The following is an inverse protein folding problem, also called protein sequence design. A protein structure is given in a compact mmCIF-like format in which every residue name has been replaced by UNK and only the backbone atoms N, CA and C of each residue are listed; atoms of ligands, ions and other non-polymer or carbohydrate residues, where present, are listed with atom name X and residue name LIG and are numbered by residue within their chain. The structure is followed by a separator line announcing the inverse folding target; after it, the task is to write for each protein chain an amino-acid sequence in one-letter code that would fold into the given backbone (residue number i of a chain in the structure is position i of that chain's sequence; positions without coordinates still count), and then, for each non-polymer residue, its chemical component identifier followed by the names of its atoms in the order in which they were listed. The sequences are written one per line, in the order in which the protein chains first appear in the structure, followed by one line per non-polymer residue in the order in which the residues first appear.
data_IF_610672164254
#
_entry.id   IF_610672164254
#
_cell.length_a   1.000
_cell.length_b   1.000
_cell.length_c   1.000
_cell.angle_alpha   90.00
_cell.angle_beta   90.00
_cell.angle_gamma   90.00
#
_symmetry.space_group_name_H-M   'P 1'
#
loop_
_entity.id
_entity.type
_entity.pdbx_description
1 polymer ?
#
# COMPACT_ATOMS: atom_id res chain seq x y z
N UNK A 1 -20.07 -26.16 -42.45
CA UNK A 1 -21.11 -25.61 -41.49
C UNK A 1 -20.11 -24.90 -40.15
N UNK A 2 -19.84 -23.53 -40.54
CA UNK A 2 -19.36 -22.39 -39.70
C UNK A 2 -19.68 -22.37 -38.04
N UNK A 3 -18.70 -22.21 -37.14
CA UNK A 3 -18.79 -20.98 -35.97
C UNK A 3 -17.51 -21.49 -35.11
N UNK A 4 -16.65 -20.90 -35.18
CA UNK A 4 -15.40 -20.81 -34.16
C UNK A 4 -16.42 -20.03 -32.94
N UNK A 5 -16.00 -21.12 -32.08
CA UNK A 5 -16.53 -20.76 -30.94
C UNK A 5 -15.97 -20.08 -30.10
N UNK A 6 -15.71 -18.47 -30.66
CA UNK A 6 -15.41 -17.64 -29.83
C UNK A 6 -14.92 -17.58 -28.44
N UNK A 7 -13.66 -17.67 -28.36
CA UNK A 7 -13.35 -17.66 -26.82
C UNK A 7 -13.40 -16.25 -26.08
N UNK A 8 -13.64 -15.76 -26.03
CA UNK A 8 -14.54 -14.41 -25.12
C UNK A 8 -13.03 -14.16 -23.88
N UNK A 9 -12.33 -13.51 -24.12
CA UNK A 9 -11.14 -13.19 -23.32
C UNK A 9 -12.32 -12.40 -22.21
N UNK A 10 -12.37 -12.32 -21.25
CA UNK A 10 -12.93 -12.11 -20.10
C UNK A 10 -11.61 -11.10 -19.92
N UNK A 11 -11.80 -9.82 -20.03
CA UNK A 11 -11.13 -8.52 -19.78
C UNK A 11 -10.65 -8.45 -18.43
N UNK A 12 -9.75 -8.79 -17.96
CA UNK A 12 -9.04 -8.42 -16.68
C UNK A 12 -9.76 -6.87 -16.58
N UNK A 13 -10.32 -6.44 -15.98
CA UNK A 13 -10.76 -5.59 -15.05
C UNK A 13 -9.77 -5.45 -14.61
N UNK A 14 -9.05 -4.67 -14.89
CA UNK A 14 -8.21 -3.82 -14.22
C UNK A 14 -8.49 -3.22 -13.21
N UNK A 15 -8.03 -2.78 -12.08
CA UNK A 15 -8.77 -1.75 -11.35
C UNK A 15 -7.63 -0.74 -11.64
N UNK A 16 -7.96 -0.02 -11.92
CA UNK A 16 -7.31 1.47 -12.00
C UNK A 16 -6.27 1.60 -10.58
N UNK A 17 -5.12 1.74 -10.88
CA UNK A 17 -4.31 1.81 -10.14
C UNK A 17 -5.05 3.13 -8.92
N UNK A 18 -5.80 2.71 -7.82
CA UNK A 18 -5.80 4.04 -6.66
C UNK A 18 -4.29 4.63 -6.62
N UNK A 19 -4.62 5.98 -6.01
CA UNK A 19 -3.65 6.67 -5.76
C UNK A 19 -2.72 5.93 -4.37
N UNK A 20 -2.01 5.45 -4.90
CA UNK A 20 -0.51 4.71 -4.25
C UNK A 20 -0.39 6.48 -3.29
N UNK A 21 -0.77 5.92 -1.97
CA UNK A 21 -0.42 6.57 -1.09
C UNK A 21 0.93 7.61 -1.36
N UNK A 22 0.69 8.61 -1.59
CA UNK A 22 2.01 9.63 -2.05
C UNK A 22 2.91 9.45 -0.81
N UNK A 23 3.86 8.71 -1.69
CA UNK A 23 4.50 7.70 -0.52
C UNK A 23 5.35 9.53 0.21
N UNK A 24 5.44 9.77 1.32
CA UNK A 24 5.77 11.26 1.98
C UNK A 24 7.02 11.08 1.89
N UNK A 25 7.93 11.48 0.35
CA UNK A 25 9.16 12.16 1.05
C UNK A 25 9.83 12.71 1.84
N UNK A 26 9.81 12.49 3.20
CA UNK A 26 10.73 13.11 4.03
C UNK A 26 10.74 11.79 5.32
N UNK A 27 11.86 11.72 4.60
CA UNK A 27 12.58 10.18 5.73
C UNK A 27 13.03 11.67 6.83
N UNK A 28 12.58 12.81 7.01
CA UNK A 28 12.82 13.51 8.64
C UNK A 28 11.36 13.64 8.68
N UNK A 29 10.02 13.12 8.15
CA UNK A 29 8.63 13.36 8.82
C UNK A 29 7.63 12.13 8.05
N UNK A 30 8.12 11.43 9.26
CA UNK A 30 7.79 9.80 8.89
C UNK A 30 5.97 10.21 9.16
N UNK A 31 5.25 9.80 8.01
CA UNK A 31 3.75 10.37 8.55
C UNK A 31 3.26 9.11 7.88
N UNK A 32 2.05 8.77 8.36
CA UNK A 32 1.35 7.17 7.84
C UNK A 32 0.41 7.44 6.60
N UNK A 33 1.08 6.52 6.00
CA UNK A 33 0.74 6.48 4.57
C UNK A 33 -0.47 5.70 4.60
N UNK A 34 -1.08 5.74 5.23
CA UNK A 34 -2.44 5.36 4.78
C UNK A 34 -3.46 6.04 5.37
N UNK A 35 -3.49 7.34 6.59
CA UNK A 35 -3.97 8.28 6.91
C UNK A 35 -3.33 10.06 7.15
N UNK A 36 -2.31 9.64 6.89
CA UNK A 36 -1.47 11.19 6.42
C UNK A 36 -1.13 11.44 7.95
N UNK A 37 -1.56 11.17 8.88
CA UNK A 37 -0.75 11.22 10.27
C UNK A 37 0.52 11.31 10.64
N UNK A 38 1.01 12.55 11.42
CA UNK A 38 2.41 12.42 11.94
C UNK A 38 2.75 11.46 12.85
N UNK A 39 1.48 10.60 13.81
CA UNK A 39 1.52 10.18 14.99
C UNK A 39 2.14 8.75 14.28
N UNK A 40 3.52 8.27 14.30
CA UNK A 40 4.08 7.07 14.28
C UNK A 40 4.97 6.55 15.54
N UNK A 41 4.93 5.54 15.65
CA UNK A 41 5.70 5.09 16.58
C UNK A 41 6.69 3.91 16.01
N UNK A 42 8.03 3.83 16.62
CA UNK A 42 9.33 3.20 15.67
C UNK A 42 9.40 2.24 16.54
N UNK A 43 9.19 1.19 16.44
CA UNK A 43 9.45 -0.22 17.05
C UNK A 43 10.98 -0.91 16.29
N UNK A 44 12.20 -1.00 17.03
CA UNK A 44 13.16 -1.66 16.65
C UNK A 44 12.89 -3.19 16.82
N UNK A 45 13.22 -4.02 16.01
CA UNK A 45 13.64 -5.52 16.39
C UNK A 45 14.68 -5.97 16.03
N UNK A 46 15.01 -7.29 17.25
CA UNK A 46 15.99 -7.74 17.51
C UNK A 46 16.94 -7.68 16.40
N UNK A 47 16.99 -7.92 15.29
CA UNK A 47 17.72 -8.23 14.01
C UNK A 47 18.15 -6.52 13.45
N UNK A 48 17.63 -5.74 14.00
CA UNK A 48 17.74 -4.52 13.50
C UNK A 48 17.48 -3.69 12.53
N UNK A 49 16.10 -4.22 11.77
CA UNK A 49 14.76 -4.21 11.79
C UNK A 49 13.71 -2.86 12.12
N UNK A 50 13.76 -2.16 11.51
CA UNK A 50 12.22 -1.43 12.14
C UNK A 50 11.17 -1.17 11.50
N UNK A 51 10.35 -1.48 12.43
CA UNK A 51 8.60 -1.86 11.95
C UNK A 51 7.93 -0.24 12.76
N UNK A 52 7.09 0.54 11.61
CA UNK A 52 6.66 1.57 12.14
C UNK A 52 4.92 1.84 12.03
N UNK A 53 4.48 2.02 13.79
CA UNK A 53 3.21 1.93 13.37
C UNK A 53 2.28 3.07 13.56
N UNK A 54 1.43 3.45 13.02
CA UNK A 54 0.63 4.49 13.27
C UNK A 54 -0.17 4.76 14.33
N UNK A 55 0.11 5.34 15.68
CA UNK A 55 -0.81 5.78 16.75
C UNK A 55 -2.35 6.05 16.39
N UNK A 56 -2.22 7.18 15.58
CA UNK A 56 -3.88 7.27 15.10
C UNK A 56 -5.07 7.07 14.63
N UNK A 57 -4.33 5.67 13.14
CA UNK A 57 -5.15 4.89 12.74
C UNK A 57 -4.60 3.24 12.56
N UNK A 58 -3.37 2.90 13.56
CA UNK A 58 -3.53 1.63 13.47
C UNK A 58 -2.53 0.70 12.64
N UNK A 59 -1.92 1.78 11.31
CA UNK A 59 -1.63 0.95 10.32
C UNK A 59 -0.13 0.26 10.32
N UNK A 60 0.15 -0.64 10.30
CA UNK A 60 1.91 -1.38 10.52
C UNK A 60 2.50 -1.16 9.39
N UNK A 61 3.97 -0.98 9.32
CA UNK A 61 4.46 -1.27 8.10
C UNK A 61 6.00 -1.12 8.20
N UNK A 62 6.64 -1.90 7.48
CA UNK A 62 8.52 -2.38 7.66
C UNK A 62 9.19 -1.44 6.91
#
# INVERSE_FOLDING_TARGET
MPASREHVPDRPLVPAPLPGPVASDDRSRLGCPSCGSSHVAQMLGDNGGVSYVCTACGHSWS
#
